data_IF_153966662105
#
_entry.id   IF_153966662105
#
_cell.length_a   1.000
_cell.length_b   1.000
_cell.length_c   1.000
_cell.angle_alpha   90.00
_cell.angle_beta   90.00
_cell.angle_gamma   90.00
#
_symmetry.space_group_name_H-M   'P 1'
#
loop_
_entity.id
_entity.type
_entity.pdbx_description
1 polymer ?
#
# COMPACT_ATOMS: atom_id res chain seq x y z
N UNK A 1 12.86 11.89 -22.23
CA UNK A 1 13.46 11.37 -23.20
C UNK A 1 14.22 10.11 -23.19
N UNK A 2 15.36 10.29 -22.45
CA UNK A 2 16.30 9.37 -22.36
C UNK A 2 15.52 8.24 -20.73
N UNK A 3 15.67 9.17 -20.01
CA UNK A 3 14.70 8.19 -18.84
C UNK A 3 13.45 7.47 -19.70
N UNK A 4 12.96 8.32 -20.09
CA UNK A 4 11.25 7.70 -20.58
C UNK A 4 11.45 6.50 -21.34
N UNK A 5 12.47 6.22 -22.10
CA UNK A 5 13.08 5.46 -22.80
C UNK A 5 13.40 4.01 -22.63
N UNK A 6 14.01 4.45 -21.40
CA UNK A 6 14.78 3.59 -20.28
C UNK A 6 13.91 2.71 -19.54
N UNK A 7 12.84 3.54 -18.97
CA UNK A 7 11.67 2.97 -18.59
C UNK A 7 10.24 2.81 -19.78
N UNK A 8 10.27 2.66 -20.70
CA UNK A 8 9.60 2.48 -21.59
C UNK A 8 10.28 0.71 -22.26
N UNK A 9 11.20 0.41 -22.14
CA UNK A 9 11.85 -0.45 -22.13
C UNK A 9 12.28 -1.97 -21.59
N UNK A 10 11.39 -1.99 -20.37
CA UNK A 10 12.04 -3.18 -19.56
C UNK A 10 13.59 -2.93 -19.29
N UNK A 11 13.69 -2.78 -19.81
CA UNK A 11 15.62 -2.06 -20.13
C UNK A 11 16.52 -1.88 -18.86
N UNK A 12 16.37 -1.71 -17.67
CA UNK A 12 17.30 -1.83 -16.60
C UNK A 12 16.94 -2.67 -15.49
N UNK A 13 17.85 -3.96 -15.88
CA UNK A 13 18.28 -4.41 -14.88
C UNK A 13 18.46 -4.19 -13.71
N UNK A 14 17.94 -4.62 -12.44
CA UNK A 14 17.90 -4.33 -11.56
C UNK A 14 19.49 -4.08 -10.24
N UNK A 15 20.32 -4.40 -11.13
CA UNK A 15 21.76 -3.64 -10.44
C UNK A 15 22.14 -2.73 -11.63
N UNK A 16 21.38 -1.48 -12.78
CA UNK A 16 21.94 -0.98 -13.68
C UNK A 16 21.10 0.40 -12.45
N UNK A 17 19.83 0.06 -12.47
CA UNK A 17 18.55 0.96 -11.61
C UNK A 17 19.52 0.70 -10.52
N UNK A 18 19.82 0.52 -9.36
CA UNK A 18 20.18 0.57 -8.47
C UNK A 18 21.83 1.16 -8.18
N UNK A 19 22.33 1.50 -9.56
CA UNK A 19 23.99 2.10 -9.55
C UNK A 19 23.39 3.38 -9.60
N UNK A 20 22.40 3.58 -10.42
CA UNK A 20 21.84 4.91 -10.99
C UNK A 20 21.42 6.03 -9.78
N UNK A 21 19.99 4.73 -9.24
CA UNK A 21 19.31 5.04 -7.95
C UNK A 21 20.28 5.18 -6.85
N UNK A 22 21.10 4.62 -6.33
CA UNK A 22 21.93 4.18 -5.34
C UNK A 22 22.93 4.91 -5.00
N UNK A 23 23.23 6.08 -5.91
CA UNK A 23 24.05 7.48 -5.84
C UNK A 23 23.69 8.81 -4.82
N UNK A 24 23.21 9.08 -4.43
CA UNK A 24 23.09 10.10 -3.13
C UNK A 24 23.26 11.20 -3.96
N UNK A 25 21.53 11.33 -4.99
CA UNK A 25 21.56 12.46 -6.05
C UNK A 25 20.01 13.22 -5.55
N UNK A 26 19.00 12.16 -5.41
CA UNK A 26 17.96 11.90 -5.19
C UNK A 26 17.27 12.84 -3.84
N UNK A 27 16.77 14.28 -4.26
CA UNK A 27 16.06 15.15 -3.38
C UNK A 27 14.53 14.82 -3.37
N UNK A 28 13.61 14.61 -2.65
CA UNK A 28 12.10 14.08 -2.44
C UNK A 28 11.54 14.44 -3.77
N UNK A 29 12.31 15.16 -4.30
CA UNK A 29 10.91 15.66 -5.53
C UNK A 29 11.38 14.49 -6.70
N UNK A 30 13.00 14.02 -6.72
CA UNK A 30 13.28 13.35 -7.79
C UNK A 30 12.05 11.88 -7.18
N UNK A 31 11.90 11.36 -6.31
CA UNK A 31 11.65 10.49 -5.34
C UNK A 31 9.54 10.22 -6.18
N UNK A 32 9.01 11.28 -6.09
CA UNK A 32 7.52 12.05 -6.69
C UNK A 32 7.71 11.62 -8.13
N UNK A 33 8.86 11.89 -8.50
CA UNK A 33 8.98 11.81 -10.21
C UNK A 33 9.44 10.52 -10.67
N UNK A 34 10.03 9.52 -9.87
CA UNK A 34 9.96 8.14 -10.68
C UNK A 34 9.02 7.34 -10.27
N UNK A 35 8.44 7.65 -8.89
CA UNK A 35 7.04 7.21 -8.73
C UNK A 35 5.94 7.80 -9.70
N UNK A 36 5.88 8.72 -10.33
CA UNK A 36 4.67 9.18 -11.55
C UNK A 36 5.58 8.65 -13.08
N UNK A 37 6.90 8.46 -13.43
CA UNK A 37 7.13 7.45 -14.39
C UNK A 37 6.45 6.30 -14.10
N UNK A 38 6.57 5.35 -12.81
CA UNK A 38 6.19 3.90 -12.18
C UNK A 38 4.82 3.85 -12.75
N UNK A 39 3.60 5.00 -12.23
CA UNK A 39 2.53 4.88 -12.50
C UNK A 39 2.30 5.46 -13.72
N UNK A 40 2.87 5.97 -14.61
CA UNK A 40 2.53 6.18 -16.22
C UNK A 40 3.19 4.52 -16.77
N UNK A 41 3.81 3.97 -16.70
CA UNK A 41 4.14 2.76 -17.53
C UNK A 41 3.04 1.25 -16.44
N UNK A 42 2.06 2.22 -15.21
CA UNK A 42 1.27 0.73 -15.24
C UNK A 42 1.80 -0.01 -13.64
N UNK A 43 2.85 0.74 -13.52
CA UNK A 43 4.07 -0.21 -12.57
C UNK A 43 3.62 0.17 -11.10
N UNK A 44 2.65 0.17 -10.26
CA UNK A 44 1.76 0.28 -9.31
C UNK A 44 2.37 0.27 -7.79
N UNK A 45 3.04 -1.11 -8.00
CA UNK A 45 3.60 -1.51 -6.77
C UNK A 45 5.11 -0.86 -6.39
N UNK A 46 5.87 -0.46 -7.91
CA UNK A 46 7.21 0.76 -7.66
C UNK A 46 6.97 1.32 -7.34
N UNK A 47 6.00 1.97 -8.01
CA UNK A 47 4.90 3.13 -7.69
C UNK A 47 5.73 3.47 -6.22
N UNK A 48 4.35 2.88 -5.61
CA UNK A 48 4.88 2.96 -3.77
C UNK A 48 5.91 2.67 -2.93
N UNK A 49 6.80 2.12 -3.66
CA UNK A 49 7.94 2.13 -2.75
C UNK A 49 8.59 3.58 -2.89
N UNK A 50 8.08 4.64 -3.97
CA UNK A 50 8.94 5.68 -4.49
C UNK A 50 7.89 6.96 -2.95
N UNK A 51 6.90 6.81 -3.69
CA UNK A 51 5.96 7.63 -2.98
C UNK A 51 5.98 8.04 -1.69
N UNK A 52 6.03 9.34 -1.25
CA UNK A 52 6.20 9.69 0.27
C UNK A 52 4.74 10.50 0.69
N UNK A 53 4.03 11.11 -0.56
CA UNK A 53 3.06 12.15 0.03
C UNK A 53 1.89 11.18 0.00
N UNK A 54 0.98 11.31 0.97
CA UNK A 54 -0.09 10.61 1.25
C UNK A 54 -0.86 10.60 -0.18
N UNK A 55 -1.28 11.74 -0.93
CA UNK A 55 -2.51 12.13 -1.79
C UNK A 55 -1.78 10.95 -3.17
N UNK A 56 -0.27 10.79 -3.49
CA UNK A 56 0.06 9.81 -4.10
C UNK A 56 -0.33 8.54 -3.97
N UNK A 57 0.04 7.94 -2.50
CA UNK A 57 0.14 6.62 -2.06
C UNK A 57 -1.21 6.05 -1.71
N UNK A 58 -2.39 7.08 -1.62
CA UNK A 58 -4.42 6.72 -1.79
C UNK A 58 -4.49 6.05 -3.07
N UNK A 59 -3.82 7.11 -4.35
CA UNK A 59 -4.09 7.12 -5.38
C UNK A 59 -3.78 6.02 -6.29
N UNK A 60 -2.46 5.38 -5.76
CA UNK A 60 -1.82 4.15 -6.31
C UNK A 60 -2.24 3.00 -5.65
N UNK A 61 -2.39 3.20 -4.61
CA UNK A 61 -2.98 1.52 -3.97
C UNK A 61 -4.36 1.20 -4.29
N UNK A 62 -4.92 2.36 -4.49
CA UNK A 62 -6.36 1.88 -4.92
C UNK A 62 -6.39 0.68 -6.40
N UNK A 63 -5.33 0.56 -7.16
CA UNK A 63 -5.14 0.01 -8.35
C UNK A 63 -4.73 -1.45 -7.70
N UNK A 64 -5.36 -2.28 -6.79
CA UNK A 64 -5.46 -3.56 -6.01
C UNK A 64 -5.35 -4.75 -7.39
N UNK A 65 -5.91 -5.00 -8.23
CA UNK A 65 -5.95 -5.43 -9.28
C UNK A 65 -4.57 -5.70 -9.92
N UNK A 66 -3.38 -4.47 -9.76
CA UNK A 66 -2.37 -4.60 -10.39
C UNK A 66 -0.68 -4.55 -9.52
N UNK A 67 -1.73 -5.10 -7.91
CA UNK A 67 -0.31 -5.12 -7.24
C UNK A 67 -0.78 -6.25 -6.74
N UNK A 68 0.09 -7.42 -6.07
CA UNK A 68 0.57 -8.19 -5.27
C UNK A 68 -0.84 -8.65 -3.53
N UNK A 69 -1.40 -8.74 -3.15
CA UNK A 69 -2.34 -8.49 -2.13
C UNK A 69 -1.57 -8.45 -0.90
N UNK A 70 -0.01 -9.36 -0.86
CA UNK A 70 0.82 -9.83 0.04
C UNK A 70 1.50 -8.50 0.40
N UNK A 71 2.08 -7.80 -0.60
CA UNK A 71 2.53 -6.31 -1.03
C UNK A 71 1.67 -5.28 0.00
N UNK A 72 0.76 -5.17 -0.16
CA UNK A 72 -0.36 -4.28 -0.02
C UNK A 72 -0.33 -4.49 1.61
N UNK A 73 -0.40 -5.55 1.89
CA UNK A 73 -0.81 -5.88 3.29
C UNK A 73 0.57 -5.49 4.42
N UNK A 74 1.55 -5.82 3.76
CA UNK A 74 3.12 -5.57 4.35
C UNK A 74 2.90 -4.04 4.18
N UNK A 75 3.10 -3.76 2.94
CA UNK A 75 3.32 -1.99 2.79
C UNK A 75 2.37 -1.10 3.73
N UNK A 76 1.26 -1.19 4.09
CA UNK A 76 0.11 -0.48 4.72
C UNK A 76 0.42 -0.49 6.36
N UNK A 77 1.44 -1.69 6.84
CA UNK A 77 1.55 -1.98 8.09
C UNK A 77 2.87 -1.20 8.50
N UNK A 78 3.86 -1.58 6.97
CA UNK A 78 5.38 -0.10 7.52
C UNK A 78 5.05 1.00 7.10
N UNK A 79 4.46 1.39 6.16
CA UNK A 79 4.07 2.91 5.81
C UNK A 79 3.29 3.79 7.15
N UNK A 80 2.51 2.82 8.21
CA UNK A 80 1.65 3.44 9.24
C UNK A 80 3.17 3.75 10.26
N UNK A 81 4.20 2.36 10.31
CA UNK A 81 5.30 2.52 11.48
C UNK A 81 6.07 3.59 10.82
N UNK A 82 6.35 3.82 9.87
CA UNK A 82 7.34 4.57 9.29
C UNK A 82 7.21 6.53 9.45
N UNK A 83 5.79 6.55 9.24
CA UNK A 83 5.24 7.98 9.09
C UNK A 83 4.42 7.95 10.40
N UNK A 84 2.95 7.63 10.19
CA UNK A 84 1.77 8.39 11.40
C UNK A 84 0.57 7.28 10.85
N UNK A 85 0.43 6.80 11.84
CA UNK A 85 -1.01 5.86 11.63
C UNK A 85 -1.94 6.16 10.68
N UNK A 86 -2.20 7.56 10.32
CA UNK A 86 -3.06 7.85 9.49
C UNK A 86 -2.92 7.59 7.79
N UNK A 87 -1.72 7.19 7.84
CA UNK A 87 -1.22 6.59 6.64
C UNK A 87 -2.33 5.29 5.99
N UNK A 88 -1.94 4.30 7.16
CA UNK A 88 -2.66 3.05 7.03
C UNK A 88 -4.51 3.01 6.99
N UNK A 89 -4.57 4.50 8.16
CA UNK A 89 -6.24 4.30 8.12
C UNK A 89 -7.10 5.30 6.68
N UNK A 90 -5.61 5.87 6.33
CA UNK A 90 -6.23 6.61 4.59
C UNK A 90 -6.35 5.00 3.50
N UNK A 91 -5.33 4.42 3.73
CA UNK A 91 -5.25 3.43 3.06
C UNK A 91 -6.34 2.34 2.69
N UNK A 92 -6.60 1.82 4.49
CA UNK A 92 -7.73 1.13 4.30
C UNK A 92 -9.22 1.70 3.66
N UNK A 93 -9.69 3.42 4.13
CA UNK A 93 -10.53 3.98 3.62
C UNK A 93 -10.39 3.61 1.88
N UNK A 94 -9.62 4.02 1.34
CA UNK A 94 -9.71 3.76 0.40
C UNK A 94 -10.10 2.22 -0.33
N UNK A 95 -9.10 1.42 0.75
CA UNK A 95 -9.55 -0.25 0.07
C UNK A 95 -10.51 -0.72 0.25
N UNK A 96 -11.59 -0.28 1.09
CA UNK A 96 -12.61 -0.82 1.90
C UNK A 96 -13.60 -0.12 0.96
N UNK A 97 -13.31 0.44 0.22
CA UNK A 97 -14.60 1.30 -0.77
C UNK A 97 -15.15 0.38 -2.15
N UNK A 98 -13.82 -0.98 -2.22
CA UNK A 98 -14.48 -1.78 -3.12
C UNK A 98 -15.39 -3.13 -2.15
N UNK A 99 -16.03 -3.59 -2.87
CA UNK A 99 -16.76 -4.72 -2.10
C UNK A 99 -15.87 -6.26 -2.33
N UNK A 100 -15.08 -5.97 -3.36
CA UNK A 100 -13.87 -7.44 -4.08
C UNK A 100 -12.53 -7.27 -2.72
N UNK A 101 -12.47 -6.04 -2.09
CA UNK A 101 -11.25 -6.21 -1.23
C UNK A 101 -11.35 -6.45 0.03
N UNK A 102 -12.40 -6.95 0.46
CA UNK A 102 -13.10 -7.71 1.62
C UNK A 102 -11.97 -8.59 2.43
N UNK A 103 -11.45 -9.53 1.50
CA UNK A 103 -10.60 -10.42 2.10
C UNK A 103 -9.40 -9.55 2.35
N UNK A 104 -8.32 -8.76 1.49
CA UNK A 104 -7.49 -8.08 1.35
C UNK A 104 -7.74 -7.09 2.59
N UNK A 105 -8.89 -6.71 2.77
CA UNK A 105 -8.64 -5.53 3.88
C UNK A 105 -8.69 -6.55 5.51
N UNK A 106 -9.44 -7.46 5.19
CA UNK A 106 -9.33 -8.57 6.74
C UNK A 106 -7.94 -9.02 7.25
N UNK A 107 -7.18 -9.40 5.54
CA UNK A 107 -5.64 -9.73 6.21
C UNK A 107 -4.89 -8.64 6.30
N UNK A 108 -4.88 -7.37 5.98
CA UNK A 108 -4.52 -6.06 6.50
C UNK A 108 -4.48 -6.06 8.20
N UNK A 109 -5.99 -6.14 8.51
CA UNK A 109 -6.60 -5.99 9.78
C UNK A 109 -6.18 -7.01 10.77
N UNK A 110 -6.28 -8.49 10.58
CA UNK A 110 -5.43 -9.52 10.59
C UNK A 110 -4.05 -9.25 11.61
N UNK A 111 -3.25 -8.70 10.11
CA UNK A 111 -1.76 -8.26 10.08
C UNK A 111 -1.26 -7.31 11.44
N UNK A 112 -2.26 -6.54 11.32
CA UNK A 112 -1.56 -5.06 11.73
C UNK A 112 -2.40 -4.52 13.18
N UNK A 113 -3.59 -4.50 13.06
CA UNK A 113 -4.83 -4.15 14.14
C UNK A 113 -3.92 -4.96 15.71
N UNK A 114 -4.57 -3.54 16.47
CA UNK A 114 -3.35 -3.28 18.04
C UNK A 114 -2.05 -3.77 17.91
N UNK A 115 -1.20 -3.64 16.75
CA UNK A 115 0.48 -4.00 16.92
C UNK A 115 0.19 -2.06 16.16
N UNK A 116 -0.09 -1.58 15.05
CA UNK A 116 0.23 -0.07 14.41
C UNK A 116 -0.93 0.41 14.22
N UNK A 117 -2.43 -0.48 14.20
CA UNK A 117 -3.31 0.29 13.67
C UNK A 117 -4.47 -0.11 14.89
N UNK A 118 -5.12 0.70 15.22
CA UNK A 118 -6.03 0.65 16.85
C UNK A 118 -7.58 0.30 15.62
N UNK A 119 -8.10 -0.79 16.78
CA UNK A 119 -9.20 -1.80 16.34
C UNK A 119 -10.43 -0.70 16.50
N UNK A 120 -10.57 0.26 17.05
CA UNK A 120 -11.97 1.05 17.33
C UNK A 120 -11.88 2.15 16.28
N UNK A 121 -10.73 2.44 15.40
CA UNK A 121 -10.44 3.31 13.90
C UNK A 121 -10.77 2.14 13.30
N UNK A 122 -10.54 1.57 12.87
CA UNK A 122 -10.95 0.16 11.97
C UNK A 122 -12.10 -0.17 11.89
N UNK A 123 -12.32 -0.13 12.72
CA UNK A 123 -14.24 -0.38 12.67
C UNK A 123 -15.00 0.50 12.86
N UNK A 124 -14.52 1.95 12.55
CA UNK A 124 -15.35 2.99 12.50
C UNK A 124 -15.14 3.09 11.16
N UNK A 125 -13.83 2.97 10.19
CA UNK A 125 -13.66 3.30 9.02
C UNK A 125 -14.70 1.98 7.88
N UNK A 126 -14.37 0.94 8.51
CA UNK A 126 -15.33 -0.55 7.58
C UNK A 126 -16.84 0.07 8.20
N UNK A 127 -17.08 0.27 8.87
CA UNK A 127 -18.68 1.11 9.34
C UNK A 127 -19.00 1.83 8.24
N UNK A 128 -18.13 3.14 7.69
CA UNK A 128 -18.86 4.41 6.95
C UNK A 128 -18.60 3.49 5.55
N UNK A 129 -17.57 2.85 5.39
CA UNK A 129 -17.47 2.00 4.02
C UNK A 129 -18.84 1.01 3.46
N UNK A 130 -19.15 0.51 4.79
CA UNK A 130 -20.63 -0.72 5.17
C UNK A 130 -19.53 -1.99 4.88
N UNK A 131 -18.42 -2.38 4.99
CA UNK A 131 -17.42 -3.47 4.82
C UNK A 131 -17.80 -3.92 6.21
N UNK A 132 -18.83 -4.74 6.33
CA UNK A 132 -19.15 -5.13 7.78
C UNK A 132 -18.08 -6.61 7.88
N UNK A 133 -18.71 -7.39 6.78
CA UNK A 133 -18.40 -8.86 6.12
C UNK A 133 -16.53 -8.69 6.98
N UNK A 134 -16.14 -7.70 6.52
CA UNK A 134 -14.69 -7.63 7.11
C UNK A 134 -14.11 -7.93 8.55
N UNK A 135 -15.29 -6.77 8.95
CA UNK A 135 -15.15 -7.05 10.53
C UNK A 135 -15.46 -8.48 10.95
N UNK A 136 -16.18 -9.16 10.51
CA UNK A 136 -17.06 -10.60 10.94
C UNK A 136 -15.80 -11.37 10.65
N UNK A 137 -15.03 -11.06 10.06
CA UNK A 137 -13.80 -12.27 9.35
C UNK A 137 -12.51 -11.88 9.99
N UNK A 138 -12.18 -10.66 10.76
CA UNK A 138 -11.54 -10.46 11.44
C UNK A 138 -12.09 -11.43 13.10
N UNK A 139 -12.98 -11.15 13.64
CA UNK A 139 -13.53 -11.59 14.68
C UNK A 139 -13.45 -13.07 14.71
N UNK A 140 -13.53 -13.75 13.77
CA UNK A 140 -13.79 -15.11 13.50
C UNK A 140 -12.13 -15.08 13.82
N UNK A 141 -10.93 -14.57 12.73
CA UNK A 141 -9.78 -14.88 13.00
C UNK A 141 -9.08 -15.50 14.44
N UNK A 142 -9.68 -14.07 15.17
CA UNK A 142 -9.32 -13.60 16.84
C UNK A 142 -9.94 -14.95 17.49
N UNK A 143 -11.31 -15.16 17.22
CA UNK A 143 -11.74 -16.52 18.01
C UNK A 143 -11.10 -17.86 17.86
N UNK A 144 -10.58 -17.72 16.36
CA UNK A 144 -10.25 -19.01 16.02
C UNK A 144 -8.75 -19.32 16.56
N UNK A 145 -7.73 -18.58 16.86
CA UNK A 145 -6.56 -18.29 17.75
C UNK A 145 -6.93 -18.63 19.04
N UNK A 146 -8.22 -17.93 20.17
CA UNK A 146 -8.37 -18.40 21.00
C UNK A 146 -8.55 -20.03 21.53
N UNK A 147 -9.21 -20.67 20.61
CA UNK A 147 -9.64 -22.41 20.77
C UNK A 147 -8.58 -23.30 20.46
N UNK A 148 -7.09 -22.49 19.98
CA UNK A 148 -6.44 -23.05 20.07
C UNK A 148 -5.44 -22.94 21.25
#
# INVERSE_FOLDING_TARGET
EAMEIMFQKELIKEQTANVIFGRSLFHESDQSYIGGCCETAGLFHRALEHYTELADIIRCIAHTDQIPAEFIVSYVGEISKQKEPKYGYECLRVLSRCKNNVRLCTDIVNSWAGKVLDRREIIHIFGENKMIEAVYLHLKSIASTLEE
#
